data_IF_198614417255
#
_entry.id   IF_198614417255
#
_cell.length_a   1.000
_cell.length_b   1.000
_cell.length_c   1.000
_cell.angle_alpha   90.00
_cell.angle_beta   90.00
_cell.angle_gamma   90.00
#
_symmetry.space_group_name_H-M   'P 1'
#
loop_
_entity.id
_entity.type
_entity.pdbx_description
1 polymer ?
#
# COMPACT_ATOMS: atom_id res chain seq x y z
N UNK A 1 5.28 -17.83 42.90
CA UNK A 1 4.80 -16.60 42.03
C UNK A 1 5.67 -16.63 40.79
N UNK A 2 7.22 -16.09 41.22
CA UNK A 2 7.88 -15.56 40.32
C UNK A 2 8.11 -16.17 39.40
N UNK A 3 8.74 -17.35 39.44
CA UNK A 3 8.79 -18.46 38.26
C UNK A 3 7.76 -18.67 37.33
N UNK A 4 6.36 -18.34 37.41
CA UNK A 4 5.13 -18.26 36.91
C UNK A 4 5.22 -17.07 35.93
N UNK A 5 5.78 -15.89 36.32
CA UNK A 5 5.46 -14.75 35.91
C UNK A 5 6.55 -14.96 34.84
N UNK A 6 7.29 -15.35 34.82
CA UNK A 6 8.54 -15.92 34.10
C UNK A 6 8.17 -16.29 32.77
N UNK A 7 7.71 -17.85 32.98
CA UNK A 7 6.85 -18.54 31.86
C UNK A 7 5.87 -18.19 31.16
N UNK A 8 4.91 -17.05 31.90
CA UNK A 8 4.09 -16.08 30.53
C UNK A 8 5.00 -15.49 30.10
N UNK A 9 5.84 -14.58 30.50
CA UNK A 9 6.41 -13.72 29.40
C UNK A 9 7.24 -14.53 28.70
N UNK A 10 7.71 -15.67 28.75
CA UNK A 10 8.37 -16.19 27.73
C UNK A 10 6.88 -17.20 26.72
N UNK A 11 6.01 -17.58 26.82
CA UNK A 11 5.02 -17.49 26.26
C UNK A 11 4.39 -16.07 25.72
N UNK A 12 4.46 -15.36 25.60
CA UNK A 12 4.76 -13.95 25.05
C UNK A 12 5.19 -13.53 23.87
N UNK A 13 6.61 -14.46 23.63
CA UNK A 13 7.87 -14.18 22.63
C UNK A 13 7.74 -15.44 21.60
N UNK A 14 6.81 -16.32 21.41
CA UNK A 14 6.85 -16.93 20.33
C UNK A 14 5.92 -16.57 19.15
N UNK A 15 5.95 -14.93 18.63
CA UNK A 15 5.45 -14.65 17.38
C UNK A 15 6.59 -15.61 16.31
N UNK A 16 5.12 -16.19 15.67
CA UNK A 16 5.68 -16.75 14.37
C UNK A 16 5.74 -15.88 13.28
N UNK A 17 6.79 -16.13 12.49
CA UNK A 17 6.81 -14.67 11.15
C UNK A 17 6.39 -15.24 9.85
N UNK A 18 5.37 -14.36 10.19
CA UNK A 18 4.52 -14.78 8.84
C UNK A 18 4.50 -13.68 7.88
N UNK A 19 5.19 -14.58 6.71
CA UNK A 19 5.49 -13.24 5.57
C UNK A 19 4.08 -12.84 5.15
N UNK A 20 4.33 -11.09 4.54
CA UNK A 20 3.58 -10.53 4.07
C UNK A 20 3.92 -10.66 2.62
N UNK A 21 2.53 -10.55 2.08
CA UNK A 21 2.20 -10.90 0.25
C UNK A 21 2.20 -9.77 -0.07
N UNK A 22 1.28 -8.62 0.33
CA UNK A 22 0.66 -7.35 -0.18
C UNK A 22 1.96 -6.32 0.03
N UNK A 23 2.06 -5.33 -0.91
CA UNK A 23 3.21 -5.06 -1.01
C UNK A 23 2.62 -3.54 0.32
N UNK A 24 3.65 -2.65 0.65
CA UNK A 24 3.68 -1.70 1.77
C UNK A 24 3.98 -0.48 0.72
N UNK A 25 2.93 0.33 0.63
CA UNK A 25 3.17 1.74 0.30
C UNK A 25 3.58 2.92 1.46
N UNK A 26 4.76 3.78 1.05
CA UNK A 26 5.21 4.69 1.89
C UNK A 26 4.29 5.81 1.58
N UNK A 27 4.56 6.41 0.66
CA UNK A 27 3.70 7.59 -0.22
C UNK A 27 2.35 7.32 -0.42
N UNK A 28 1.63 6.43 0.37
CA UNK A 28 0.00 6.03 0.53
C UNK A 28 -0.65 7.14 0.39
N UNK A 29 -0.79 8.31 0.50
CA UNK A 29 -1.78 9.81 0.94
C UNK A 29 -1.31 10.58 -0.35
N UNK A 30 -0.36 9.99 -1.25
CA UNK A 30 -0.45 10.92 -2.53
C UNK A 30 -1.36 9.64 -3.85
N UNK A 31 -1.16 8.62 -3.54
CA UNK A 31 -1.67 7.60 -4.30
C UNK A 31 -2.95 6.53 -3.45
N UNK A 32 -4.12 7.23 -2.75
CA UNK A 32 -4.99 6.25 -1.90
C UNK A 32 -5.51 5.33 -2.57
N UNK A 33 -5.66 5.52 -3.88
CA UNK A 33 -6.37 4.72 -4.56
C UNK A 33 -5.62 3.35 -4.69
N UNK A 34 -4.60 3.05 -4.62
CA UNK A 34 -3.66 1.76 -4.46
C UNK A 34 -4.82 0.84 -3.63
N UNK A 35 -4.89 1.71 -2.31
CA UNK A 35 -5.24 0.94 -0.93
C UNK A 35 -7.07 0.65 -1.00
N UNK A 36 -7.70 1.46 -1.51
CA UNK A 36 -9.23 2.04 -1.04
C UNK A 36 -9.81 2.29 -2.55
N UNK A 37 -10.96 1.90 -2.91
CA UNK A 37 -11.44 2.32 -4.23
C UNK A 37 -12.41 3.51 -4.00
N UNK A 38 -12.86 3.58 -2.78
CA UNK A 38 -13.28 5.11 -2.76
C UNK A 38 -13.07 5.76 -2.40
N UNK A 39 -11.49 6.12 -3.05
CA UNK A 39 -10.91 7.33 -3.28
C UNK A 39 -11.15 7.38 -5.00
N UNK A 40 -11.33 6.56 -6.05
CA UNK A 40 -12.09 6.43 -7.41
C UNK A 40 -12.49 8.11 -7.44
N UNK A 41 -11.70 8.85 -8.28
CA UNK A 41 -12.02 10.19 -9.39
C UNK A 41 -12.84 11.35 -7.69
N UNK A 42 -11.96 10.59 -6.45
CA UNK A 42 -12.20 11.76 -5.40
C UNK A 42 -11.81 12.93 -5.49
N UNK A 43 -10.37 13.09 -5.68
CA UNK A 43 -9.71 14.51 -6.11
C UNK A 43 -10.72 15.52 -6.75
N UNK A 44 -10.44 17.15 -6.61
CA UNK A 44 -11.03 17.97 -7.50
C UNK A 44 -10.72 18.08 -9.42
N UNK A 45 -9.48 17.06 -9.64
CA UNK A 45 -8.89 16.41 -11.02
C UNK A 45 -8.95 15.39 -11.06
N UNK A 46 -8.96 15.30 -12.44
CA UNK A 46 -8.25 13.17 -12.88
C UNK A 46 -6.58 13.46 -12.64
N UNK A 47 -6.18 11.90 -12.58
CA UNK A 47 -4.82 12.11 -12.16
C UNK A 47 -4.55 10.63 -12.78
N UNK A 48 -3.32 11.08 -13.43
CA UNK A 48 -2.46 9.22 -13.49
C UNK A 48 -1.23 9.39 -12.45
N UNK A 49 -0.65 8.57 -12.09
CA UNK A 49 0.46 8.21 -10.78
C UNK A 49 1.07 6.92 -11.38
N UNK A 50 2.09 7.16 -11.24
CA UNK A 50 2.96 5.89 -11.53
C UNK A 50 4.12 6.28 -10.48
N UNK A 51 4.68 4.35 -9.81
CA UNK A 51 4.55 4.78 -8.28
C UNK A 51 5.77 3.53 -8.73
N UNK A 52 7.33 3.84 -7.77
CA UNK A 52 8.07 2.47 -8.61
C UNK A 52 8.78 2.54 -6.68
N UNK A 53 8.63 1.29 -5.93
CA UNK A 53 9.33 1.11 -4.84
C UNK A 53 10.26 0.10 -4.90
N UNK A 54 11.71 0.37 -3.88
CA UNK A 54 12.54 -0.73 -3.96
C UNK A 54 12.83 -0.32 -2.82
N UNK A 55 12.63 -1.64 -2.19
CA UNK A 55 12.91 -2.17 -1.00
C UNK A 55 14.16 -2.47 -0.33
N UNK A 56 14.79 -2.58 0.30
CA UNK A 56 16.14 -3.35 1.36
C UNK A 56 17.17 -3.50 0.19
N UNK A 57 17.57 -2.51 -0.47
CA UNK A 57 18.38 -2.25 -1.32
C UNK A 57 20.19 -3.01 -1.08
N UNK A 58 20.44 -3.92 -2.09
CA UNK A 58 21.91 -4.71 -1.38
C UNK A 58 21.14 -6.32 -1.09
N UNK A 59 20.29 -6.55 -0.74
CA UNK A 59 19.70 -7.95 -0.62
C UNK A 59 19.36 -8.87 -1.57
N UNK A 60 19.25 -9.26 -1.81
CA UNK A 60 19.23 -10.58 -3.10
C UNK A 60 17.27 -10.93 -2.76
N UNK A 61 16.94 -10.30 -3.76
CA UNK A 61 15.57 -11.29 -4.23
C UNK A 61 14.89 -10.19 -3.10
N UNK A 62 15.05 -8.75 -2.72
CA UNK A 62 14.62 -7.51 -1.91
C UNK A 62 13.21 -7.06 -3.20
N UNK A 63 12.04 -7.02 -2.31
CA UNK A 63 10.96 -6.62 -2.87
C UNK A 63 10.83 -5.20 -3.51
N UNK A 64 10.28 -5.29 -4.97
CA UNK A 64 10.28 -4.52 -5.57
C UNK A 64 8.78 -4.13 -6.21
N UNK A 65 8.53 -2.80 -5.89
CA UNK A 65 6.55 -2.76 -6.44
C UNK A 65 6.58 -1.77 -7.60
N UNK A 66 6.13 -2.18 -8.61
CA UNK A 66 5.90 -0.73 -9.52
C UNK A 66 4.35 -0.59 -9.84
N UNK A 67 3.75 0.31 -9.91
CA UNK A 67 2.33 0.77 -9.62
C UNK A 67 1.83 2.12 -10.50
N UNK A 68 0.90 1.61 -11.02
CA UNK A 68 0.37 2.72 -12.14
C UNK A 68 -1.05 2.82 -12.00
N UNK A 69 -1.56 3.75 -11.33
CA UNK A 69 -3.07 4.69 -11.36
C UNK A 69 -3.77 5.30 -11.95
N UNK A 70 -4.91 5.91 -12.38
CA UNK A 70 -5.67 6.10 -13.00
C UNK A 70 -6.86 6.40 -12.36
N UNK A 71 -7.28 7.81 -12.27
CA UNK A 71 -8.57 8.16 -11.32
C UNK A 71 -9.13 9.73 -11.64
N UNK A 72 -10.05 8.96 -12.50
CA UNK A 72 -10.89 9.96 -13.31
C UNK A 72 -11.84 10.45 -12.64
N UNK A 73 -12.15 11.70 -12.33
CA UNK A 73 -13.16 12.84 -11.57
C UNK A 73 -14.60 13.26 -12.66
N UNK A 74 -15.41 12.95 -12.27
CA UNK A 74 -16.91 13.09 -13.56
C UNK A 74 -17.68 14.38 -12.28
N UNK A 75 -18.64 15.07 -13.15
CA UNK A 75 -19.78 15.90 -12.84
C UNK A 75 -20.36 15.33 -11.56
N UNK A 76 -20.79 13.88 -11.72
CA UNK A 76 -22.12 13.61 -11.39
C UNK A 76 -21.74 12.68 -10.25
N UNK A 77 -21.08 13.22 -9.34
CA UNK A 77 -20.35 12.70 -8.06
C UNK A 77 -20.49 11.05 -7.94
N UNK A 78 -19.71 10.70 -8.92
CA UNK A 78 -19.40 9.33 -9.41
C UNK A 78 -17.44 9.84 -10.29
N UNK A 79 -16.96 8.54 -9.73
CA UNK A 79 -15.40 8.80 -9.97
C UNK A 79 -15.63 7.16 -10.52
N UNK A 80 -14.26 6.92 -11.28
CA UNK A 80 -13.73 5.78 -11.76
C UNK A 80 -12.45 5.64 -12.06
N UNK A 81 -11.92 4.86 -11.11
CA UNK A 81 -9.94 4.31 -11.34
C UNK A 81 -9.63 2.91 -11.95
N UNK A 82 -8.73 3.20 -12.29
CA UNK A 82 -8.02 2.15 -12.57
C UNK A 82 -6.52 1.73 -12.66
N UNK A 83 -5.92 0.52 -12.08
CA UNK A 83 -4.88 -0.07 -11.36
C UNK A 83 -3.89 -0.98 -11.82
N UNK A 84 -2.64 -0.20 -12.08
CA UNK A 84 -1.72 -1.88 -12.65
C UNK A 84 -1.05 -2.07 -11.52
N UNK A 85 -0.47 -3.35 -10.70
CA UNK A 85 0.35 -2.79 -9.72
C UNK A 85 0.86 -4.61 -10.05
N UNK A 86 2.26 -4.37 -9.61
CA UNK A 86 3.38 -5.47 -9.58
C UNK A 86 4.16 -5.68 -8.42
N UNK A 87 4.26 -6.47 -7.87
CA UNK A 87 5.05 -6.51 -6.82
C UNK A 87 5.83 -8.18 -6.69
N UNK A 88 7.05 -7.85 -6.80
CA UNK A 88 7.88 -9.18 -6.31
C UNK A 88 9.21 -9.29 -5.40
N UNK A 89 8.70 -10.16 -5.04
CA UNK A 89 9.38 -10.15 -3.83
C UNK A 89 10.57 -11.99 -3.49
N UNK A 90 11.54 -12.01 -3.98
CA UNK A 90 12.28 -13.11 -3.71
C UNK A 90 11.98 -14.28 -4.88
N UNK A 91 11.29 -15.21 -5.07
CA UNK A 91 10.58 -15.78 -6.22
C UNK A 91 9.27 -15.67 -6.72
N UNK A 92 8.64 -14.23 -5.61
CA UNK A 92 6.95 -14.77 -5.71
C UNK A 92 7.02 -13.26 -6.59
N UNK A 93 6.22 -13.50 -7.65
CA UNK A 93 5.69 -12.60 -7.93
C UNK A 93 4.21 -12.20 -8.45
N UNK A 94 3.72 -10.94 -7.78
CA UNK A 94 1.78 -10.59 -7.68
C UNK A 94 1.82 -9.98 -8.87
N UNK A 95 0.98 -9.84 -9.88
CA UNK A 95 0.22 -8.87 -10.97
C UNK A 95 -0.80 -8.77 -10.73
N UNK A 96 -1.63 -7.59 -10.55
CA UNK A 96 -2.77 -7.34 -10.41
C UNK A 96 -3.22 -6.01 -11.73
N UNK A 97 -4.56 -5.68 -12.24
CA UNK A 97 -5.35 -4.90 -12.67
C UNK A 97 -6.61 -5.14 -12.21
N UNK A 98 -7.07 -3.48 -11.49
CA UNK A 98 -8.09 -3.59 -11.13
C UNK A 98 -8.90 -2.08 -12.33
N UNK A 99 -10.37 -1.90 -11.56
CA UNK A 99 -11.19 -0.94 -12.33
C UNK A 99 -11.78 -0.95 -10.94
N UNK A 100 -11.50 0.19 -10.70
CA UNK A 100 -12.29 0.80 -9.63
C UNK A 100 -13.72 1.73 -10.10
N UNK A 101 -14.75 1.96 -9.24
CA UNK A 101 -16.24 2.81 -8.93
C UNK A 101 -16.59 3.09 -8.01
N UNK A 102 -16.29 4.85 -8.01
CA UNK A 102 -16.81 5.16 -6.23
C UNK A 102 -18.07 5.85 -6.96
N UNK A 103 -18.67 6.06 -5.72
CA UNK A 103 -19.98 7.26 -5.45
C UNK A 103 -20.18 8.19 -4.14
N UNK A 104 -19.84 9.08 -4.53
CA UNK A 104 -19.72 9.94 -3.64
C UNK A 104 -20.65 11.22 -3.33
N UNK A 105 -21.40 11.64 -1.74
CA UNK A 105 -22.70 11.84 -1.74
C UNK A 105 -22.44 12.62 -0.60
N UNK A 106 -23.06 14.07 -0.65
CA UNK A 106 -23.17 14.98 0.46
C UNK A 106 -23.96 14.55 1.44
N UNK A 107 -23.39 14.33 2.42
CA UNK A 107 -24.78 13.78 3.81
C UNK A 107 -24.65 14.85 4.44
N UNK A 108 -24.25 16.47 4.75
CA UNK A 108 -24.45 17.30 5.08
C UNK A 108 -23.07 18.48 3.99
N UNK A 109 -23.91 19.78 4.48
CA UNK A 109 -22.63 20.86 3.45
C UNK A 109 -20.56 20.86 4.28
N UNK A 110 -20.50 20.01 5.51
CA UNK A 110 -19.41 19.77 5.46
C UNK A 110 -18.95 18.09 5.29
N UNK A 111 -19.67 17.61 5.32
CA UNK A 111 -19.56 16.05 5.61
C UNK A 111 -20.03 15.60 3.64
N UNK A 112 -18.62 14.43 3.83
CA UNK A 112 -19.02 13.67 2.16
C UNK A 112 -18.69 12.33 2.43
N UNK A 113 -19.80 11.38 2.39
CA UNK A 113 -19.22 9.96 2.24
C UNK A 113 -18.85 9.60 0.81
N UNK A 114 -17.99 8.22 0.63
CA UNK A 114 -17.54 7.76 -0.54
C UNK A 114 -17.81 6.78 -0.02
N UNK A 115 -18.51 5.87 -1.56
CA UNK A 115 -18.56 4.48 -1.09
C UNK A 115 -18.01 3.85 -2.67
N UNK A 116 -16.77 2.89 -2.47
CA UNK A 116 -16.08 2.04 -3.61
C UNK A 116 -15.47 0.69 -3.72
N UNK A 117 -16.18 0.43 -4.93
CA UNK A 117 -16.08 -1.11 -5.14
C UNK A 117 -14.93 -1.17 -6.22
N UNK A 118 -13.89 -2.27 -6.11
CA UNK A 118 -12.76 -2.75 -7.44
C UNK A 118 -13.61 -3.76 -7.17
N UNK A 119 -12.78 -4.22 -9.15
CA UNK A 119 -13.02 -5.28 -9.63
C UNK A 119 -11.66 -5.81 -10.12
N UNK A 120 -11.45 -6.79 -9.82
CA UNK A 120 -10.01 -6.57 -9.88
C UNK A 120 -9.09 -8.54 -10.57
N UNK A 121 -8.35 -8.36 -11.79
CA UNK A 121 -7.81 -9.83 -12.05
C UNK A 121 -6.42 -9.87 -11.48
N UNK A 122 -5.80 -10.82 -10.91
CA UNK A 122 -4.59 -11.08 -9.73
C UNK A 122 -4.16 -12.50 -10.44
N UNK A 123 -2.89 -12.15 -11.04
CA UNK A 123 -2.11 -13.21 -10.73
C UNK A 123 -1.07 -13.58 -9.42
N UNK A 124 -1.03 -14.60 -9.06
CA UNK A 124 0.36 -14.85 -8.37
C UNK A 124 1.63 -16.01 -8.96
N UNK A 125 2.53 -15.84 -9.25
CA UNK A 125 3.44 -16.79 -9.47
C UNK A 125 4.66 -16.60 -8.99
N UNK A 126 5.22 -18.27 -9.10
CA UNK A 126 5.98 -18.34 -7.79
C UNK A 126 7.53 -19.22 -8.67
N UNK A 127 8.43 -18.33 -9.15
CA UNK A 127 9.57 -19.04 -9.99
C UNK A 127 10.35 -19.59 -9.05
N UNK A 128 10.42 -21.15 -9.51
CA UNK A 128 10.89 -21.85 -8.96
C UNK A 128 12.40 -22.39 -9.45
N UNK A 129 12.25 -22.57 -10.62
CA UNK A 129 13.55 -22.71 -11.70
C UNK A 129 14.91 -21.90 -11.34
N UNK A 130 15.26 -21.12 -10.53
CA UNK A 130 16.32 -19.85 -10.37
C UNK A 130 16.91 -19.69 -8.80
N UNK A 131 15.82 -20.93 -8.31
CA UNK A 131 16.61 -21.30 -6.84
C UNK A 131 17.81 -22.28 -6.85
N UNK A 132 18.87 -22.05 -6.05
CA UNK A 132 19.63 -22.94 -5.73
C UNK A 132 19.16 -23.83 -4.72
N UNK A 133 18.97 -25.05 -5.42
CA UNK A 133 18.12 -26.56 -4.31
C UNK A 133 19.43 -27.07 -3.70
N UNK A 134 19.62 -27.18 -2.37
CA UNK A 134 20.08 -28.52 -1.83
C UNK A 134 20.03 -29.36 -2.51
N UNK A 135 19.07 -30.38 -2.71
CA UNK A 135 18.91 -31.35 -3.46
C UNK A 135 18.14 -30.92 -5.34
N UNK A 136 19.31 -30.70 -6.20
CA UNK A 136 18.99 -30.47 -7.63
C UNK A 136 17.15 -31.31 -8.22
N UNK A 137 17.25 -32.46 -7.52
CA UNK A 137 16.72 -33.18 -8.38
C UNK A 137 15.22 -33.67 -7.37
N UNK A 138 14.87 -32.48 -6.17
CA UNK A 138 13.63 -32.22 -5.74
C UNK A 138 12.49 -32.45 -6.51
N UNK A 139 11.52 -32.71 -7.07
CA UNK A 139 10.22 -32.95 -7.49
C UNK A 139 9.17 -32.00 -7.57
N UNK A 140 9.17 -31.07 -6.09
CA UNK A 140 8.15 -30.05 -5.98
C UNK A 140 8.94 -28.90 -6.42
N UNK A 141 10.19 -28.90 -6.84
CA UNK A 141 10.96 -27.54 -7.39
C UNK A 141 10.71 -27.43 -8.87
N UNK A 142 10.63 -28.63 -9.38
CA UNK A 142 10.87 -28.82 -10.78
C UNK A 142 10.00 -27.92 -11.75
N UNK A 143 8.91 -26.97 -11.81
CA UNK A 143 8.25 -26.37 -12.55
C UNK A 143 7.94 -24.93 -11.11
N UNK A 144 7.58 -24.21 -12.05
CA UNK A 144 7.08 -22.43 -12.08
C UNK A 144 5.53 -22.79 -11.81
N UNK A 145 5.27 -22.16 -10.78
CA UNK A 145 3.65 -22.21 -10.22
C UNK A 145 3.14 -20.96 -10.48
N UNK A 146 1.71 -21.12 -11.46
CA UNK A 146 1.20 -19.83 -11.15
C UNK A 146 -0.33 -19.54 -10.69
N UNK A 147 -1.32 -19.16 -10.78
CA UNK A 147 -2.23 -19.32 -10.32
C UNK A 147 -2.90 -18.84 -12.00
N UNK A 148 -2.48 -17.75 -12.82
CA UNK A 148 -3.29 -17.62 -13.55
C UNK A 148 -4.31 -16.55 -13.34
N UNK A 149 -5.11 -15.42 -14.42
CA UNK A 149 -5.49 -14.36 -13.98
C UNK A 149 -6.90 -14.61 -13.02
N UNK A 150 -7.14 -14.59 -11.73
CA UNK A 150 -8.29 -14.95 -11.31
C UNK A 150 -9.10 -13.53 -11.06
N UNK A 151 -10.21 -13.31 -11.11
CA UNK A 151 -11.34 -12.43 -11.10
C UNK A 151 -10.93 -12.20 -9.27
N UNK A 152 -11.51 -10.79 -8.65
CA UNK A 152 -11.52 -10.30 -7.24
C UNK A 152 -12.47 -9.62 -7.15
N UNK A 153 -12.99 -9.23 -6.03
CA UNK A 153 -13.55 -8.45 -5.17
C UNK A 153 -12.68 -7.37 -4.31
N UNK A 154 -12.71 -6.19 -4.29
CA UNK A 154 -12.89 -5.15 -3.29
C UNK A 154 -13.77 -3.75 -2.87
N UNK A 155 -13.59 -3.67 -1.68
CA UNK A 155 -14.59 -2.19 -1.55
C UNK A 155 -13.73 -1.16 -0.38
N UNK A 156 -14.30 -0.17 -0.15
CA UNK A 156 -14.37 0.97 0.07
C UNK A 156 -14.86 1.70 1.28
N UNK A 157 -15.07 2.39 1.82
CA UNK A 157 -15.90 3.24 2.62
C UNK A 157 -14.64 4.66 3.27
N UNK A 158 -15.30 5.62 2.64
CA UNK A 158 -14.57 7.27 3.33
C UNK A 158 -15.23 7.47 3.66
N UNK A 159 -15.68 8.57 5.16
CA UNK A 159 -16.18 9.92 5.65
C UNK A 159 -15.09 10.80 5.29
N UNK A 160 -15.29 11.90 5.02
CA UNK A 160 -14.93 12.94 4.99
C UNK A 160 -15.22 14.35 5.67
N UNK A 161 -14.84 15.04 6.11
CA UNK A 161 -15.32 16.37 7.01
C UNK A 161 -14.39 17.60 6.62
N UNK A 162 -14.93 18.44 5.89
CA UNK A 162 -13.76 19.55 5.30
C UNK A 162 -12.72 18.94 5.07
N UNK A 163 -11.37 18.82 5.63
CA UNK A 163 -9.71 18.64 5.17
C UNK A 163 -9.88 17.35 5.86
N UNK A 164 -10.62 16.56 6.82
CA UNK A 164 -10.12 15.42 7.43
C UNK A 164 -11.07 14.25 6.78
N UNK A 165 -10.17 13.45 7.17
CA UNK A 165 -10.87 11.89 6.49
C UNK A 165 -10.63 10.72 6.94
N UNK A 166 -11.45 9.72 7.17
CA UNK A 166 -11.32 8.61 7.88
C UNK A 166 -11.77 7.36 6.89
N UNK A 167 -11.21 6.38 6.61
CA UNK A 167 -11.29 5.53 5.15
C UNK A 167 -11.19 3.83 5.76
N UNK A 168 -11.88 3.10 5.75
CA UNK A 168 -11.40 1.85 5.80
C UNK A 168 -12.20 0.94 4.35
N UNK A 169 -11.10 0.03 4.46
CA UNK A 169 -11.32 -0.74 2.81
C UNK A 169 -10.56 -2.17 2.97
N UNK A 170 -10.90 -3.05 2.61
CA UNK A 170 -10.00 -4.54 1.43
C UNK A 170 -9.87 -4.42 0.58
N UNK A 171 -8.86 -4.30 -0.48
CA UNK A 171 -8.80 -3.86 -1.64
C UNK A 171 -8.69 -5.34 -2.67
N UNK A 172 -8.74 -6.47 -1.96
CA UNK A 172 -8.87 -7.62 -2.54
C UNK A 172 -9.04 -8.44 -1.42
N UNK A 173 -10.47 -9.37 -1.65
CA UNK A 173 -11.23 -9.93 -0.99
C UNK A 173 -11.55 -11.52 -0.98
N UNK A 174 -10.94 -11.81 -2.45
CA UNK A 174 -10.71 -13.52 -2.49
C UNK A 174 -9.41 -13.78 -2.42
N UNK A 175 -9.46 -15.13 -1.67
CA UNK A 175 -7.75 -15.50 -1.04
C UNK A 175 -7.68 -16.75 -1.72
N UNK A 176 -7.05 -16.73 -2.77
CA UNK A 176 -6.58 -17.63 -3.80
C UNK A 176 -5.06 -18.40 -2.95
N UNK A 177 -5.57 -20.16 -2.61
CA UNK A 177 -4.15 -20.77 -2.00
C UNK A 177 -3.52 -21.29 -2.93
N UNK A 178 -2.51 -21.67 -3.08
CA UNK A 178 -1.42 -22.55 -4.20
C UNK A 178 -1.83 -24.15 -3.18
N UNK A 179 -2.70 -24.58 -3.31
CA UNK A 179 -3.08 -25.79 -2.55
C UNK A 179 -3.04 -26.84 -3.78
N UNK A 180 -3.18 -26.64 -4.38
CA UNK A 180 -3.23 -27.63 -5.64
C UNK A 180 -2.30 -28.20 -6.07
N UNK A 181 -1.16 -27.25 -5.55
CA UNK A 181 0.26 -27.45 -5.65
C UNK A 181 1.18 -27.92 -4.21
N UNK A 182 0.37 -27.93 -3.50
CA UNK A 182 0.87 -27.92 -2.18
C UNK A 182 2.37 -28.88 -1.93
N UNK A 183 3.28 -27.88 -1.40
CA UNK A 183 4.33 -27.68 -1.18
C UNK A 183 4.49 -28.40 0.32
N UNK A 184 3.71 -29.34 1.12
CA UNK A 184 3.72 -29.46 2.44
C UNK A 184 3.11 -28.12 3.35
N UNK A 185 2.32 -27.78 2.58
CA UNK A 185 0.37 -27.63 2.96
C UNK A 185 0.72 -26.18 3.58
N UNK A 186 1.14 -25.08 4.35
CA UNK A 186 0.33 -24.32 5.02
C UNK A 186 0.73 -22.58 4.40
N UNK A 187 0.59 -22.39 3.40
CA UNK A 187 0.64 -21.40 2.47
C UNK A 187 -0.75 -20.56 2.48
N UNK A 188 -1.16 -19.74 3.65
CA UNK A 188 -2.62 -19.03 3.38
C UNK A 188 -2.45 -17.82 3.19
N UNK A 189 -2.82 -17.52 2.54
CA UNK A 189 -3.13 -16.06 2.40
C UNK A 189 -4.44 -15.31 3.22
N UNK A 190 -4.07 -14.55 3.56
CA UNK A 190 -5.10 -13.97 4.84
C UNK A 190 -5.68 -12.42 3.97
N UNK A 191 -6.70 -12.16 4.51
CA UNK A 191 -7.30 -10.87 4.48
C UNK A 191 -6.23 -9.60 4.76
N UNK A 192 -6.20 -8.56 4.17
CA UNK A 192 -5.97 -7.08 4.62
C UNK A 192 -6.93 -6.08 4.58
N UNK A 193 -6.78 -5.55 5.81
CA UNK A 193 -7.85 -4.77 5.86
C UNK A 193 -6.64 -3.45 6.65
N UNK A 194 -7.34 -2.34 5.54
CA UNK A 194 -7.14 -0.76 5.71
C UNK A 194 -7.82 -0.38 6.63
N UNK A 195 -6.84 0.78 7.59
CA UNK A 195 -8.17 1.80 8.13
C UNK A 195 -6.47 2.96 7.84
N UNK A 196 -7.04 4.22 6.99
CA UNK A 196 -6.63 5.53 6.99
C UNK A 196 -6.95 6.78 7.26
N UNK A 197 -6.54 7.34 7.86
CA UNK A 197 -6.70 8.71 8.39
C UNK A 197 -6.05 9.79 8.19
N UNK A 198 -6.47 11.15 7.87
CA UNK A 198 -5.71 11.88 7.68
C UNK A 198 -6.45 13.10 7.68
N UNK A 199 -5.85 14.54 7.90
CA UNK A 199 -6.24 15.52 7.96
C UNK A 199 -5.30 16.68 7.31
N UNK A 200 -5.76 17.95 7.53
CA UNK A 200 -4.61 18.67 6.73
C UNK A 200 -4.96 20.11 7.24
N UNK A 201 -4.38 21.27 7.60
CA UNK A 201 -4.75 22.26 7.92
C UNK A 201 -3.09 23.32 7.92
N UNK A 202 -3.54 24.74 7.64
CA UNK A 202 -2.60 25.85 7.92
C UNK A 202 -2.41 26.14 8.87
N UNK A 203 -1.12 26.68 8.99
CA UNK A 203 -0.26 26.57 10.28
C UNK A 203 0.25 28.32 10.34
N UNK A 204 0.46 28.92 9.47
CA UNK A 204 0.99 29.98 8.36
C UNK A 204 0.76 30.37 7.45
N UNK A 205 0.79 31.76 6.80
CA UNK A 205 0.70 32.18 5.73
C UNK A 205 1.64 31.28 4.64
N UNK A 206 1.05 30.20 3.97
CA UNK A 206 1.92 29.51 2.98
C UNK A 206 2.46 28.21 3.51
N UNK A 207 2.22 27.52 4.75
CA UNK A 207 2.86 26.51 4.74
C UNK A 207 1.11 25.66 5.58
N UNK A 208 0.96 24.84 4.98
CA UNK A 208 0.30 23.57 5.15
C UNK A 208 0.60 22.18 5.82
N UNK A 209 0.40 22.22 7.19
CA UNK A 209 0.97 20.71 7.91
C UNK A 209 -0.36 19.64 7.66
N UNK A 210 -0.21 18.07 6.79
CA UNK A 210 -0.89 17.45 6.36
C UNK A 210 -0.94 16.26 7.57
N UNK A 211 -0.85 15.58 8.83
CA UNK A 211 -0.58 14.72 9.37
C UNK A 211 -1.49 13.11 8.47
N UNK A 212 -1.21 12.26 8.50
CA UNK A 212 -1.98 11.08 8.58
C UNK A 212 -1.21 9.79 8.92
N UNK A 213 -2.34 8.81 9.16
CA UNK A 213 -1.98 7.64 9.28
C UNK A 213 -2.80 6.69 8.78
N UNK A 214 -1.58 5.37 8.78
CA UNK A 214 -2.20 3.85 7.67
C UNK A 214 -2.18 3.26 8.62
N UNK A 215 -3.18 2.61 9.31
CA UNK A 215 -3.26 0.90 9.86
C UNK A 215 -3.74 -0.23 9.09
N UNK A 216 -2.56 -1.40 9.00
CA UNK A 216 -2.56 -2.29 8.07
C UNK A 216 -3.12 -3.52 9.69
N UNK A 217 -4.09 -4.27 9.19
CA UNK A 217 -4.81 -5.71 10.20
C UNK A 217 -4.64 -6.81 8.66
N UNK A 218 -3.97 -7.75 9.14
CA UNK A 218 -3.87 -9.06 8.58
C UNK A 218 -4.07 -9.80 9.99
N UNK A 219 -4.83 -10.56 9.64
CA UNK A 219 -5.36 -12.00 10.90
C UNK A 219 -3.77 -12.85 10.79
N UNK A 220 -3.60 -12.87 12.22
CA UNK A 220 -2.74 -13.93 13.03
C UNK A 220 -1.56 -12.98 12.54
N UNK A 221 -1.00 -12.07 12.76
CA UNK A 221 0.36 -10.94 12.22
C UNK A 221 -0.05 -9.54 13.40
N UNK A 222 0.90 -8.87 13.88
CA UNK A 222 0.86 -8.10 14.05
C UNK A 222 0.29 -6.77 13.30
N UNK A 223 -0.60 -5.76 13.69
CA UNK A 223 -0.62 -4.61 13.45
C UNK A 223 0.66 -3.74 13.17
N UNK A 224 0.36 -3.49 11.34
CA UNK A 224 1.54 -2.52 10.75
C UNK A 224 0.92 -1.29 11.05
N UNK A 225 1.49 -0.04 11.85
CA UNK A 225 0.88 1.09 11.47
C UNK A 225 1.81 2.15 10.54
N UNK A 226 1.39 2.99 10.33
CA UNK A 226 2.62 3.90 9.30
C UNK A 226 1.64 5.62 9.83
N UNK A 227 2.99 6.43 10.44
CA UNK A 227 2.16 7.30 10.72
C UNK A 227 3.15 8.59 10.22
N UNK A 228 2.55 10.13 9.27
CA UNK A 228 3.32 10.61 8.54
C UNK A 228 2.82 11.78 9.01
N UNK A 229 4.29 12.61 8.85
CA UNK A 229 3.93 14.28 8.88
C UNK A 229 3.97 14.52 8.09
N UNK A 230 3.90 15.48 6.84
CA UNK A 230 4.41 16.06 5.98
C UNK A 230 3.69 17.80 5.99
N UNK A 231 4.64 18.67 5.68
CA UNK A 231 4.35 19.85 5.82
C UNK A 231 4.99 20.49 4.35
N UNK A 232 3.52 21.08 3.84
CA UNK A 232 3.49 21.45 2.24
C UNK A 232 3.67 23.48 2.45
N UNK A 233 4.64 23.88 1.72
CA UNK A 233 4.78 25.05 1.30
C UNK A 233 5.06 25.75 -0.33
N UNK A 234 3.98 26.78 0.57
CA UNK A 234 3.76 27.33 -0.99
C UNK A 234 3.04 26.56 -1.59
N UNK A 235 2.13 25.59 -1.55
CA UNK A 235 0.98 24.57 -2.46
C UNK A 235 2.34 24.24 -3.05
N UNK A 236 3.30 23.90 -3.14
CA UNK A 236 4.32 23.29 -4.16
C UNK A 236 5.48 22.55 -3.73
N UNK A 237 5.99 22.77 -2.56
CA UNK A 237 6.90 21.60 -1.46
C UNK A 237 6.69 21.14 -0.80
N UNK A 238 6.79 19.72 -0.52
CA UNK A 238 6.27 18.92 0.65
C UNK A 238 7.69 18.39 0.91
N UNK A 239 7.87 18.36 2.29
CA UNK A 239 8.86 17.76 2.98
C UNK A 239 8.39 16.86 4.46
N UNK A 240 8.91 15.80 4.48
CA UNK A 240 7.72 15.15 5.21
C UNK A 240 8.39 13.75 5.95
N UNK A 241 8.31 13.32 7.37
CA UNK A 241 8.44 12.79 7.99
C UNK A 241 7.65 11.23 8.03
N UNK A 242 8.10 10.28 8.11
CA UNK A 242 7.29 8.55 8.77
C UNK A 242 7.88 8.11 9.66
N UNK A 243 6.94 7.61 10.32
CA UNK A 243 7.63 6.25 10.90
C UNK A 243 6.40 4.95 10.79
N UNK A 244 7.35 3.87 10.65
CA UNK A 244 6.49 2.20 10.88
C UNK A 244 6.66 2.06 11.96
N UNK A 245 5.95 0.97 13.09
CA UNK A 245 6.37 0.42 13.95
C UNK A 245 6.60 -0.55 13.66
N UNK A 246 6.30 -1.38 12.57
CA UNK A 246 7.24 -2.45 11.69
C UNK A 246 8.72 -2.34 11.25
N UNK A 247 8.83 -1.49 11.80
CA UNK A 247 10.39 -1.17 12.08
C UNK A 247 11.21 -0.09 10.31
N UNK A 248 10.75 0.85 10.47
CA UNK A 248 11.20 2.48 9.68
C UNK A 248 11.01 3.35 10.12
N UNK A 249 12.12 4.00 9.47
CA UNK A 249 12.07 5.57 9.72
C UNK A 249 11.92 6.21 8.02
N UNK A 250 11.44 6.83 7.83
CA UNK A 250 11.12 7.62 6.30
C UNK A 250 11.37 9.40 6.46
N UNK A 251 12.10 9.59 5.30
CA UNK A 251 12.28 11.26 4.77
C UNK A 251 11.57 11.08 3.32
N UNK A 252 10.62 12.32 3.04
CA UNK A 252 10.11 12.33 2.00
C UNK A 252 10.28 14.42 1.55
N UNK A 253 10.63 13.86 0.36
CA UNK A 253 10.56 15.42 -0.49
C UNK A 253 9.13 15.54 -1.71
N UNK A 254 8.61 16.18 -1.87
CA UNK A 254 7.32 16.52 -2.79
C UNK A 254 7.77 17.69 -3.74
N UNK A 255 7.26 17.83 -5.10
CA UNK A 255 7.43 19.26 -5.62
C UNK A 255 6.16 19.08 -6.78
N UNK A 256 5.51 19.98 -6.65
CA UNK A 256 4.21 20.11 -7.81
C UNK A 256 4.17 21.39 -8.86
N UNK A 257 5.18 21.03 -9.64
CA UNK A 257 5.56 21.83 -10.73
C UNK A 257 3.66 22.36 -11.66
N UNK A 258 3.86 23.79 -12.37
CA UNK A 258 2.67 24.32 -13.02
C UNK A 258 1.38 23.71 -12.95
N UNK A 259 1.37 22.76 -11.27
CA UNK A 259 -0.09 22.27 -10.95
C UNK A 259 -0.39 21.48 -11.69
N UNK A 260 0.32 20.78 -11.99
CA UNK A 260 0.03 19.22 -13.07
C UNK A 260 1.51 18.50 -13.04
N UNK A 261 2.43 18.42 -12.53
CA UNK A 261 3.30 17.62 -12.18
C UNK A 261 3.71 17.39 -10.72
N UNK A 262 3.44 16.40 -10.31
CA UNK A 262 4.21 15.82 -8.81
C UNK A 262 4.79 15.15 -9.09
N UNK A 263 6.30 15.25 -8.48
CA UNK A 263 7.28 14.31 -8.59
C UNK A 263 7.69 14.37 -6.96
N UNK A 264 7.36 12.74 -6.12
CA UNK A 264 7.59 12.90 -5.11
C UNK A 264 8.83 11.56 -4.93
N UNK A 265 9.62 11.95 -3.80
CA UNK A 265 9.88 10.68 -3.59
C UNK A 265 10.50 10.45 -1.98
N UNK A 266 10.55 9.12 -1.25
CA UNK A 266 10.70 9.04 -0.33
C UNK A 266 11.65 7.77 0.52
N UNK A 267 12.76 8.18 1.16
CA UNK A 267 13.70 7.49 1.75
C UNK A 267 13.73 7.10 2.87
N UNK A 268 13.34 5.35 3.28
CA UNK A 268 13.40 4.95 4.21
C UNK A 268 14.30 4.15 5.09
N UNK A 269 14.78 4.47 6.18
CA UNK A 269 15.64 3.31 6.53
C UNK A 269 15.10 2.46 7.76
N UNK A 270 15.62 1.40 7.47
CA UNK A 270 14.93 -0.08 9.07
C UNK A 270 15.83 0.71 9.79
N UNK A 271 15.12 0.76 11.20
CA UNK A 271 14.83 0.41 12.65
C UNK A 271 15.45 -0.51 13.66
N UNK A 272 15.26 -2.00 12.64
CA UNK A 272 15.26 -2.95 13.49
C UNK A 272 16.48 -3.73 13.30
N UNK A 273 16.72 -5.07 13.55
CA UNK A 273 17.98 -5.60 13.41
C UNK A 273 18.30 -5.95 12.09
N UNK A 274 17.47 -5.86 10.69
CA UNK A 274 17.06 -5.90 9.38
C UNK A 274 18.48 -4.74 9.04
N UNK A 275 18.96 -3.68 9.27
CA UNK A 275 19.67 -2.78 9.38
C UNK A 275 21.16 -3.48 9.22
N UNK A 276 21.34 -4.20 9.77
CA UNK A 276 22.82 -5.34 9.37
C UNK A 276 22.72 -5.71 8.02
N UNK A 277 21.41 -5.84 7.19
CA UNK A 277 21.73 -6.76 6.31
C UNK A 277 21.20 -5.45 4.67
N UNK A 278 20.11 -4.49 5.27
CA UNK A 278 20.03 -3.43 4.49
C UNK A 278 19.87 -2.24 5.11
N UNK A 279 20.30 -1.27 4.48
CA UNK A 279 20.43 0.53 4.73
C UNK A 279 19.15 1.32 4.48
N UNK A 280 18.60 0.94 3.28
CA UNK A 280 17.30 1.84 2.66
C UNK A 280 16.39 0.96 1.67
N UNK A 281 15.78 1.62 1.42
CA UNK A 281 13.70 1.82 0.90
C UNK A 281 14.03 3.21 -0.25
N UNK A 282 13.56 2.81 -1.32
CA UNK A 282 13.62 4.39 -1.96
C UNK A 282 12.08 4.21 -2.90
N UNK A 283 11.55 4.93 -2.91
CA UNK A 283 10.28 5.10 -3.82
C UNK A 283 10.07 6.23 -4.05
N UNK A 284 9.72 6.59 -5.29
CA UNK A 284 9.38 7.29 -6.52
C UNK A 284 7.95 7.05 -6.81
N UNK A 285 7.85 8.42 -6.95
CA UNK A 285 6.09 8.66 -7.12
C UNK A 285 5.82 10.08 -8.13
N UNK A 286 5.42 9.37 -9.39
CA UNK A 286 5.13 10.76 -10.35
C UNK A 286 3.81 10.78 -10.80
N UNK A 287 2.93 12.48 -10.39
CA UNK A 287 1.72 12.48 -10.71
C UNK A 287 1.17 13.35 -11.36
N UNK A 288 0.56 13.31 -12.63
CA UNK A 288 0.01 14.03 -13.32
C UNK A 288 -1.46 14.21 -13.48
N UNK A 289 -1.62 15.48 -12.75
CA UNK A 289 -2.93 16.36 -12.59
C UNK A 289 -3.60 16.84 -14.26
N UNK A 290 -4.43 16.04 -14.72
CA UNK A 290 -5.42 16.69 -15.79
C UNK A 290 -5.59 18.21 -15.30
N UNK A 291 -5.56 19.17 -16.90
CA UNK A 291 -6.70 20.65 -16.26
C UNK A 291 -7.99 20.39 -15.74
N UNK A 292 -8.47 20.95 -15.05
CA UNK A 292 -9.88 20.86 -15.00
C UNK A 292 -10.72 21.50 -15.73
N UNK A 293 -11.52 20.42 -16.64
CA UNK A 293 -12.47 20.84 -17.34
C UNK A 293 -13.80 22.12 -17.09
N UNK A 294 -13.27 23.09 -18.03
CA UNK A 294 -14.53 24.31 -17.47
C UNK A 294 -15.64 23.84 -17.71
#
# INVERSE_FOLDING_TARGET
MKKFIYLIIILCFSSECFSQVEPIYGMYRYNPLVISPAFAGKDTVSSITLMDRLQWIGVAGAPKTLGITGSLTTKNKSGFGVSFLQDKAGPMKNTSFGVDYAYHTALSKNITFSGGIRVSFNDQSLSLNGLKLIDANDPNFGQNITTGFRPNLGWGINLSYKNTFISISEPIMFRYNFNKYDINGNYKDYAHYYLMAGTSFTVSKGIRLKPSVMIRVIPNTPISADINLTATIQEKLDFGVSYRNSNSLGVQIGYLSFKKYYIGYMYELPISEMRATTIQTHELLLKYLFAKKQ
#
